data_IF_304373173183
#
_entry.id   IF_304373173183
#
_cell.length_a   1.000
_cell.length_b   1.000
_cell.length_c   1.000
_cell.angle_alpha   90.00
_cell.angle_beta   90.00
_cell.angle_gamma   90.00
#
_symmetry.space_group_name_H-M   'P 1'
#
loop_
_entity.id
_entity.type
_entity.pdbx_description
1 polymer ?
#
# COMPACT_ATOMS: atom_id res chain seq x y z
N UNK A 1 -1.71 -9.30 47.46
CA UNK A 1 -1.05 -9.85 46.10
C UNK A 1 -1.94 -9.20 44.86
N UNK A 2 -2.33 -8.54 44.43
CA UNK A 2 -2.93 -8.23 42.77
C UNK A 2 -2.68 -9.00 41.91
N UNK A 3 -3.47 -10.13 41.41
CA UNK A 3 -3.17 -10.60 40.02
C UNK A 3 -2.71 -10.08 38.73
N UNK A 4 -1.92 -10.33 38.59
CA UNK A 4 -1.54 -9.62 37.13
C UNK A 4 -2.81 -9.38 35.94
N UNK A 5 -3.41 -8.47 35.43
CA UNK A 5 -4.06 -8.24 34.07
C UNK A 5 -3.40 -8.81 32.99
N UNK A 6 -3.41 -10.22 32.80
CA UNK A 6 -2.90 -11.20 31.79
C UNK A 6 -4.37 -11.35 30.78
N UNK A 7 -4.32 -10.56 29.27
CA UNK A 7 -5.23 -11.76 28.40
C UNK A 7 -4.80 -12.97 27.83
N UNK A 8 -6.27 -13.25 27.72
CA UNK A 8 -6.13 -14.77 27.37
C UNK A 8 -4.90 -15.21 26.27
N UNK A 9 -4.53 -14.64 25.06
CA UNK A 9 -3.49 -14.25 23.74
C UNK A 9 -2.04 -15.18 24.76
N UNK A 10 -1.83 -14.18 26.15
CA UNK A 10 -0.62 -14.60 26.51
C UNK A 10 -0.05 -15.80 27.01
N UNK A 11 -1.51 -16.35 28.09
CA UNK A 11 -1.40 -17.83 28.28
C UNK A 11 -1.18 -18.83 27.63
N UNK A 12 -1.64 -18.29 26.01
CA UNK A 12 -1.45 -19.61 25.52
C UNK A 12 0.37 -19.54 24.55
N UNK A 13 1.01 -18.64 25.09
CA UNK A 13 2.51 -18.35 24.22
C UNK A 13 3.49 -19.38 25.38
N UNK A 14 2.95 -19.20 26.76
CA UNK A 14 3.64 -20.21 27.68
C UNK A 14 2.70 -19.94 28.70
N UNK A 15 3.51 -20.94 30.23
CA UNK A 15 2.52 -20.89 31.38
C UNK A 15 2.77 -20.23 32.32
N UNK A 16 1.75 -19.29 32.26
CA UNK A 16 1.63 -17.95 33.61
C UNK A 16 0.77 -18.65 34.71
N UNK A 17 1.18 -18.35 35.47
CA UNK A 17 0.01 -18.84 37.10
C UNK A 17 0.81 -17.89 38.34
N UNK A 18 -0.56 -16.87 37.84
CA UNK A 18 -0.75 -15.67 38.91
C UNK A 18 0.62 -14.81 39.79
N UNK A 19 2.23 -15.46 39.86
CA UNK A 19 3.10 -15.40 40.68
C UNK A 19 4.38 -15.78 40.45
N UNK A 20 4.41 -16.80 38.48
CA UNK A 20 5.42 -17.28 38.63
C UNK A 20 5.24 -17.14 36.87
N UNK A 21 5.92 -17.00 35.77
CA UNK A 21 6.35 -17.44 34.81
C UNK A 21 7.05 -17.89 33.67
N UNK A 22 6.49 -18.91 33.31
CA UNK A 22 7.10 -20.22 32.76
C UNK A 22 7.16 -20.34 31.27
N UNK A 23 8.20 -19.74 30.17
CA UNK A 23 8.44 -19.49 29.04
C UNK A 23 8.88 -20.54 27.91
N UNK A 24 9.31 -21.79 28.37
CA UNK A 24 10.39 -22.79 27.68
C UNK A 24 10.05 -23.07 26.53
N UNK A 25 8.50 -22.35 25.43
CA UNK A 25 8.08 -22.53 24.19
C UNK A 25 8.37 -21.60 23.77
N UNK A 26 8.88 -20.45 24.20
CA UNK A 26 8.78 -19.20 23.73
C UNK A 26 10.27 -18.32 23.24
N UNK A 27 10.39 -17.49 22.61
CA UNK A 27 11.93 -16.75 22.34
C UNK A 27 12.65 -15.87 23.66
N UNK A 28 11.12 -15.21 24.25
CA UNK A 28 11.23 -14.09 25.51
C UNK A 28 9.83 -14.29 26.56
N UNK A 29 10.83 -14.18 27.46
CA UNK A 29 10.12 -13.76 29.00
C UNK A 29 10.16 -12.41 29.09
N UNK A 30 9.01 -12.11 29.62
CA UNK A 30 8.34 -10.61 29.49
C UNK A 30 7.75 -10.33 30.63
N UNK A 31 8.31 -9.26 31.75
CA UNK A 31 7.25 -8.85 33.09
C UNK A 31 7.70 -7.74 33.22
N UNK A 32 6.06 -6.58 33.58
CA UNK A 32 5.95 -5.14 33.66
C UNK A 32 5.68 -5.17 35.43
N UNK A 33 6.30 -4.64 36.29
CA UNK A 33 5.98 -4.03 37.62
C UNK A 33 5.80 -2.75 37.49
N UNK A 34 4.77 -2.48 38.24
CA UNK A 34 4.78 -1.05 39.52
C UNK A 34 5.28 -1.03 40.75
N UNK A 35 5.41 0.53 40.77
CA UNK A 35 6.55 0.27 42.25
C UNK A 35 5.76 0.83 42.97
N UNK A 36 5.04 -0.06 44.30
CA UNK A 36 4.22 0.20 45.38
C UNK A 36 5.14 0.28 46.49
N UNK A 37 5.25 1.49 47.48
CA UNK A 37 6.17 1.76 48.72
C UNK A 37 7.63 0.74 48.30
N UNK A 38 8.25 0.80 47.12
CA UNK A 38 9.35 0.55 46.63
C UNK A 38 9.24 -1.14 46.38
N UNK A 39 8.44 -1.79 46.37
CA UNK A 39 8.09 -2.94 45.97
C UNK A 39 7.38 -3.17 44.54
N UNK A 40 8.52 -3.88 44.13
CA UNK A 40 7.79 -4.49 42.50
C UNK A 40 6.08 -5.13 42.33
N UNK A 41 5.52 -4.46 42.32
CA UNK A 41 4.23 -5.79 41.91
C UNK A 41 3.41 -6.14 40.93
N UNK A 42 3.59 -7.53 40.61
CA UNK A 42 3.66 -7.21 38.84
C UNK A 42 1.92 -7.37 38.22
N UNK A 43 2.53 -6.26 37.62
CA UNK A 43 1.23 -5.63 36.31
C UNK A 43 0.47 -6.64 35.46
N UNK A 44 1.77 -7.14 34.71
CA UNK A 44 1.43 -7.85 33.43
C UNK A 44 2.74 -8.67 33.32
N UNK A 45 2.30 -10.51 33.32
CA UNK A 45 3.36 -11.21 32.79
C UNK A 45 3.42 -11.93 31.85
N UNK A 46 4.12 -12.09 30.44
CA UNK A 46 4.01 -12.47 29.38
C UNK A 46 5.51 -13.27 28.23
N UNK A 47 4.67 -14.31 27.73
CA UNK A 47 6.15 -15.00 27.20
C UNK A 47 5.10 -14.42 25.82
N UNK A 48 6.21 -14.04 24.52
CA UNK A 48 6.21 -13.19 23.28
C UNK A 48 7.16 -14.72 22.75
N UNK A 49 6.27 -14.81 21.36
CA UNK A 49 6.97 -15.86 20.23
C UNK A 49 6.66 -14.32 19.01
N UNK A 50 6.49 -12.99 19.05
CA UNK A 50 6.66 -12.27 18.00
C UNK A 50 7.97 -11.13 18.14
N UNK A 51 8.48 -11.39 19.28
CA UNK A 51 9.68 -10.41 19.75
C UNK A 51 10.59 -11.13 19.49
N UNK A 52 11.09 -10.31 18.62
CA UNK A 52 12.39 -10.93 18.31
C UNK A 52 13.66 -10.41 18.79
N UNK A 53 13.54 -9.40 19.38
CA UNK A 53 14.94 -8.76 20.70
C UNK A 53 14.95 -9.22 22.11
N UNK A 54 15.85 -10.39 22.08
CA UNK A 54 15.53 -10.31 23.80
C UNK A 54 16.92 -10.38 23.85
N UNK A 55 17.75 -9.63 24.61
CA UNK A 55 19.09 -9.28 24.80
C UNK A 55 19.75 -10.32 25.13
N UNK A 56 19.84 -11.37 26.30
CA UNK A 56 20.25 -12.34 26.68
C UNK A 56 19.53 -13.18 27.34
N UNK A 57 20.04 -14.38 28.10
CA UNK A 57 19.56 -15.46 29.23
C UNK A 57 19.59 -14.84 30.27
N UNK A 58 20.60 -13.61 30.83
CA UNK A 58 20.09 -12.98 31.94
C UNK A 58 18.90 -12.34 31.75
N UNK A 59 17.92 -12.15 32.72
CA UNK A 59 16.97 -11.67 32.91
C UNK A 59 17.32 -10.02 33.73
N UNK A 60 16.84 -9.01 32.68
CA UNK A 60 17.45 -7.54 33.21
C UNK A 60 16.63 -6.76 33.53
N UNK A 61 16.06 -6.10 34.59
CA UNK A 61 15.17 -5.18 34.70
C UNK A 61 15.47 -3.69 34.51
N UNK A 62 14.52 -3.04 33.93
CA UNK A 62 15.17 -1.91 33.25
C UNK A 62 13.97 -0.51 34.16
N UNK A 63 14.30 0.42 33.88
CA UNK A 63 12.71 1.52 34.45
C UNK A 63 12.76 2.04 33.00
N UNK A 64 10.97 2.05 33.04
CA UNK A 64 10.28 2.28 31.50
C UNK A 64 10.07 3.58 32.15
N UNK A 65 9.38 4.23 33.23
CA UNK A 65 8.74 5.46 33.75
C UNK A 65 9.29 5.44 35.05
N UNK A 66 8.66 6.49 35.90
CA UNK A 66 9.18 6.80 37.04
C UNK A 66 8.29 5.89 37.96
N UNK A 67 7.59 4.89 37.91
CA UNK A 67 7.11 4.06 39.06
C UNK A 67 6.94 3.01 37.84
N UNK A 68 7.32 2.78 37.05
CA UNK A 68 7.63 1.12 36.18
C UNK A 68 8.60 0.56 36.10
N UNK A 69 8.80 -0.19 35.88
CA UNK A 69 9.93 -1.38 36.10
C UNK A 69 9.52 -2.54 34.92
N UNK A 70 10.18 -2.88 33.94
CA UNK A 70 10.25 -3.79 32.78
C UNK A 70 11.72 -4.88 33.18
N UNK A 71 11.36 -5.97 33.19
CA UNK A 71 12.37 -6.94 33.14
C UNK A 71 12.12 -7.64 31.59
N UNK A 72 13.10 -8.35 31.25
CA UNK A 72 13.01 -9.48 29.64
C UNK A 72 14.23 -9.81 29.84
N UNK A 73 14.55 -11.42 29.23
CA UNK A 73 15.08 -12.25 28.61
C UNK A 73 14.55 -13.93 27.43
N UNK A 74 15.82 -13.94 27.59
CA UNK A 74 15.71 -14.95 26.82
C UNK A 74 15.31 -16.63 27.85
N UNK A 75 15.42 -16.80 28.97
CA UNK A 75 15.19 -17.85 29.80
C UNK A 75 13.56 -16.98 30.54
N UNK A 76 13.25 -18.60 31.00
CA UNK A 76 12.29 -18.71 32.10
C UNK A 76 12.31 -17.86 33.22
N UNK A 77 10.78 -17.63 34.10
CA UNK A 77 11.16 -17.44 35.16
C UNK A 77 11.54 -15.62 35.53
N UNK A 78 11.95 -14.82 34.35
CA UNK A 78 12.15 -13.19 34.35
C UNK A 78 11.55 -12.70 35.97
N UNK A 79 10.75 -13.19 36.67
CA UNK A 79 9.89 -12.49 37.91
C UNK A 79 10.40 -13.21 38.87
N UNK A 80 11.56 -13.83 38.98
CA UNK A 80 11.50 -14.99 40.58
C UNK A 80 12.33 -14.27 41.60
N UNK A 81 13.02 -12.91 41.07
CA UNK A 81 13.85 -12.24 42.02
C UNK A 81 14.47 -10.87 41.39
N UNK A 82 13.63 -9.94 41.61
CA UNK A 82 13.49 -8.71 40.77
C UNK A 82 14.81 -8.08 41.49
N UNK A 83 16.00 -7.71 41.36
CA UNK A 83 16.56 -6.89 42.59
C UNK A 83 16.89 -5.59 41.47
N UNK A 84 15.93 -4.42 42.29
CA UNK A 84 16.80 -2.95 41.46
C UNK A 84 17.14 -2.29 42.37
N UNK A 85 18.29 -2.05 41.79
CA UNK A 85 19.35 -1.12 42.52
C UNK A 85 18.92 0.29 41.87
N UNK A 86 18.17 1.28 42.92
CA UNK A 86 17.93 2.62 42.86
C UNK A 86 19.32 3.39 42.30
N UNK A 87 20.49 2.75 42.83
CA UNK A 87 21.67 3.30 42.18
C UNK A 87 21.62 3.87 40.52
N UNK A 88 21.00 2.88 40.04
CA UNK A 88 21.16 2.89 38.12
C UNK A 88 20.47 4.38 38.05
N UNK A 89 20.10 5.48 39.15
CA UNK A 89 19.51 6.79 38.84
C UNK A 89 20.68 7.65 38.86
N UNK A 90 22.37 7.22 38.87
CA UNK A 90 22.92 8.12 38.85
C UNK A 90 23.95 7.11 37.52
N UNK A 91 23.53 6.87 36.39
CA UNK A 91 24.32 7.44 35.00
C UNK A 91 23.10 8.13 34.48
N UNK A 92 23.10 9.36 35.21
CA UNK A 92 22.72 10.78 35.42
C UNK A 92 24.11 11.66 34.23
N UNK A 93 23.35 11.90 33.37
CA UNK A 93 24.26 12.76 32.34
C UNK A 93 24.79 13.94 33.25
N UNK A 94 25.89 13.89 33.54
CA UNK A 94 26.95 15.13 34.21
C UNK A 94 27.36 15.76 33.16
N UNK A 95 26.69 17.25 33.19
CA UNK A 95 27.66 17.73 32.35
C UNK A 95 29.00 18.09 33.03
N UNK A 96 29.83 18.77 32.11
CA UNK A 96 31.42 18.67 33.24
C UNK A 96 30.91 20.38 33.29
N UNK A 97 31.71 20.74 34.37
CA UNK A 97 31.64 22.49 34.88
C UNK A 97 31.63 23.12 33.61
N UNK A 98 30.91 24.59 33.68
CA UNK A 98 30.67 25.75 32.87
C UNK A 98 31.73 26.14 33.40
N UNK A 99 33.09 26.46 32.81
CA UNK A 99 34.01 27.34 32.67
C UNK A 99 33.62 28.09 30.89
N UNK A 100 34.13 29.12 31.13
CA UNK A 100 33.56 30.10 29.40
C UNK A 100 33.75 29.32 28.62
N UNK A 101 33.27 28.95 27.59
CA UNK A 101 33.17 28.62 26.19
C UNK A 101 31.84 29.24 25.40
N UNK A 102 31.12 30.16 25.51
CA UNK A 102 30.14 30.57 25.33
C UNK A 102 29.92 30.68 23.66
N UNK A 103 31.28 30.12 23.05
CA UNK A 103 31.19 30.55 21.35
C UNK A 103 31.35 29.13 20.34
N UNK A 104 31.08 27.43 20.95
CA UNK A 104 31.00 26.42 20.20
C UNK A 104 29.83 25.62 20.01
N UNK A 105 29.22 25.99 20.57
CA UNK A 105 27.75 25.11 20.48
C UNK A 105 27.07 25.62 19.18
N UNK A 106 27.11 26.40 18.87
CA UNK A 106 26.33 27.21 17.49
C UNK A 106 26.75 27.01 16.57
N UNK A 107 27.85 26.14 16.61
CA UNK A 107 29.05 25.92 15.04
C UNK A 107 28.50 24.86 14.64
N UNK A 108 27.46 23.43 15.62
CA UNK A 108 27.85 22.36 14.56
C UNK A 108 25.83 22.45 14.57
N UNK A 109 24.93 23.07 15.32
CA UNK A 109 23.62 22.88 15.47
C UNK A 109 22.99 23.82 14.13
N UNK A 110 23.33 25.01 13.86
CA UNK A 110 23.16 25.81 12.54
C UNK A 110 23.35 25.05 11.40
N UNK A 111 24.68 24.64 11.12
CA UNK A 111 24.92 24.04 9.81
C UNK A 111 23.82 22.60 9.83
N UNK A 112 24.00 21.74 10.75
CA UNK A 112 23.13 20.37 10.80
C UNK A 112 21.56 21.02 10.42
N UNK A 113 20.82 21.96 11.45
CA UNK A 113 19.52 22.29 11.07
C UNK A 113 19.54 22.93 9.09
N UNK A 114 20.56 24.15 8.98
CA UNK A 114 20.34 24.58 7.63
C UNK A 114 20.23 23.36 6.62
N UNK A 115 21.26 22.30 6.83
CA UNK A 115 21.17 21.19 5.79
C UNK A 115 20.08 20.38 5.95
N UNK A 116 19.45 20.19 6.99
CA UNK A 116 18.21 19.77 6.98
C UNK A 116 16.60 20.40 6.00
N UNK A 117 16.99 21.82 6.82
CA UNK A 117 15.89 22.50 5.81
C UNK A 117 16.39 22.98 4.14
N UNK A 118 17.76 23.25 4.64
CA UNK A 118 18.36 22.82 2.40
C UNK A 118 17.91 21.50 2.25
N UNK A 119 17.99 20.42 2.45
CA UNK A 119 17.67 19.11 1.83
C UNK A 119 15.93 18.99 1.75
N UNK A 120 15.52 19.58 2.82
CA UNK A 120 13.75 19.50 2.41
C UNK A 120 13.33 20.17 1.46
N UNK A 121 14.24 21.74 1.44
CA UNK A 121 13.64 22.53 0.63
C UNK A 121 14.18 22.03 -0.98
N UNK A 122 15.43 21.75 -1.35
CA UNK A 122 15.75 20.99 -2.22
C UNK A 122 14.80 19.94 -2.54
N UNK A 123 14.34 18.91 -1.85
CA UNK A 123 13.35 17.66 -1.86
C UNK A 123 12.15 18.81 -2.33
N UNK A 124 11.08 19.85 -1.57
CA UNK A 124 10.90 20.69 -1.95
C UNK A 124 10.48 21.40 -3.38
N UNK A 125 11.73 21.87 -3.82
CA UNK A 125 12.01 22.61 -4.90
C UNK A 125 11.90 21.45 -5.88
N UNK A 126 13.11 19.95 -6.03
CA UNK A 126 12.80 18.75 -6.86
C UNK A 126 11.23 18.24 -6.92
N UNK A 127 10.69 18.51 -5.77
CA UNK A 127 9.04 18.27 -6.16
C UNK A 127 8.28 19.15 -6.99
N UNK A 128 8.27 19.98 -6.71
CA UNK A 128 7.76 21.34 -7.07
C UNK A 128 8.26 20.99 -8.78
N UNK A 129 9.61 20.99 -8.97
CA UNK A 129 10.12 20.55 -10.52
C UNK A 129 9.59 19.33 -11.13
N UNK A 130 9.25 18.67 -10.44
CA UNK A 130 8.52 16.83 -11.21
C UNK A 130 7.07 17.67 -11.08
N UNK A 131 6.67 18.10 -10.25
CA UNK A 131 4.62 19.09 -10.25
C UNK A 131 5.06 19.58 -11.34
N UNK A 132 6.19 20.16 -11.83
CA UNK A 132 5.91 21.15 -12.93
C UNK A 132 6.18 20.30 -14.23
N UNK A 133 6.95 19.67 -14.26
CA UNK A 133 6.81 18.15 -15.41
C UNK A 133 5.80 17.15 -15.43
N UNK A 134 4.72 16.94 -14.26
CA UNK A 134 3.22 17.31 -14.66
C UNK A 134 3.04 18.14 -15.31
N UNK A 135 2.86 18.79 -16.39
CA UNK A 135 2.15 19.60 -17.06
C UNK A 135 0.42 19.31 -16.88
N UNK A 136 -0.22 20.34 -16.80
CA UNK A 136 -1.65 19.82 -17.23
C UNK A 136 -1.71 19.30 -18.21
N UNK A 137 -2.44 18.02 -18.14
CA UNK A 137 -2.86 17.50 -19.45
C UNK A 137 -3.68 18.45 -20.10
N UNK A 138 -3.16 19.22 -21.26
CA UNK A 138 -4.53 19.71 -21.84
C UNK A 138 -5.35 19.00 -22.38
N UNK A 139 -6.64 19.08 -22.30
CA UNK A 139 -7.97 18.43 -22.35
C UNK A 139 -7.52 17.76 -23.97
N UNK A 140 -8.02 16.99 -24.55
CA UNK A 140 -8.48 16.44 -25.74
C UNK A 140 -9.60 17.74 -25.79
N UNK A 141 -9.43 17.92 -27.25
CA UNK A 141 -10.42 19.15 -28.01
C UNK A 141 -11.93 18.87 -27.41
N UNK A 142 -12.63 19.26 -27.30
CA UNK A 142 -14.12 18.95 -26.75
C UNK A 142 -15.09 18.70 -27.46
N UNK A 143 -14.68 18.29 -28.77
CA UNK A 143 -14.99 17.50 -30.11
C UNK A 143 -14.73 15.96 -30.50
N UNK A 144 -13.83 15.81 -29.70
CA UNK A 144 -13.56 13.86 -29.52
C UNK A 144 -14.88 13.35 -28.16
N UNK A 145 -15.51 14.22 -27.31
CA UNK A 145 -16.38 13.14 -26.83
C UNK A 145 -17.45 12.38 -28.47
N UNK A 146 -16.67 11.59 -28.75
CA UNK A 146 -17.33 10.44 -29.47
C UNK A 146 -18.27 9.92 -28.32
N UNK A 147 -19.60 9.98 -28.71
CA UNK A 147 -20.59 9.61 -28.04
C UNK A 147 -20.46 7.76 -28.47
N UNK A 148 -20.51 7.44 -27.57
CA UNK A 148 -19.65 6.02 -27.91
C UNK A 148 -21.06 5.01 -27.98
N UNK A 149 -21.84 5.49 -28.50
CA UNK A 149 -23.34 4.93 -29.29
C UNK A 149 -22.71 2.88 -29.33
N UNK A 150 -23.61 2.03 -29.00
CA UNK A 150 -23.53 0.82 -29.52
C UNK A 150 -22.73 0.64 -30.83
N UNK A 151 -21.68 0.11 -31.45
CA UNK A 151 -21.06 0.14 -32.44
C UNK A 151 -21.36 -0.91 -32.89
N UNK A 152 -21.98 -1.46 -33.71
CA UNK A 152 -22.11 -2.59 -34.74
C UNK A 152 -20.94 -2.87 -35.13
N UNK A 153 -20.50 -3.72 -34.44
CA UNK A 153 -19.07 -4.22 -34.23
C UNK A 153 -19.02 -5.45 -35.27
N UNK A 154 -19.62 -5.92 -35.82
CA UNK A 154 -19.84 -7.38 -36.44
C UNK A 154 -18.96 -6.97 -37.82
N UNK A 155 -19.26 -5.49 -38.38
CA UNK A 155 -18.67 -5.34 -39.33
C UNK A 155 -17.15 -4.96 -40.11
N UNK A 156 -16.33 -4.80 -38.96
CA UNK A 156 -15.10 -4.01 -38.50
C UNK A 156 -14.33 -4.57 -37.38
N UNK A 157 -14.55 -5.89 -37.14
CA UNK A 157 -14.02 -6.31 -35.60
C UNK A 157 -13.77 -7.96 -36.23
N UNK A 158 -11.86 -7.88 -36.47
CA UNK A 158 -11.76 -9.30 -36.82
C UNK A 158 -10.87 -9.63 -35.27
N UNK A 159 -11.15 -11.49 -34.65
CA UNK A 159 -10.52 -11.57 -33.67
C UNK A 159 -9.41 -12.56 -34.17
N UNK A 160 -8.70 -12.78 -34.10
CA UNK A 160 -7.00 -12.95 -34.24
C UNK A 160 -6.70 -14.14 -33.53
N UNK A 161 -5.70 -14.04 -31.85
CA UNK A 161 -5.45 -14.62 -31.49
C UNK A 161 -5.85 -14.20 -29.68
N UNK A 162 -5.87 -15.60 -29.04
CA UNK A 162 -6.28 -15.78 -27.93
C UNK A 162 -4.94 -15.16 -27.07
N UNK A 163 -5.20 -13.90 -26.28
CA UNK A 163 -3.74 -13.36 -25.12
C UNK A 163 -4.52 -14.45 -23.70
N UNK A 164 -5.52 -14.41 -23.45
CA UNK A 164 -6.24 -14.70 -21.87
C UNK A 164 -6.69 -15.63 -21.96
N UNK A 165 -7.38 -16.44 -21.21
CA UNK A 165 -8.80 -16.90 -20.79
C UNK A 165 -8.99 -16.81 -18.70
N UNK A 166 -9.73 -16.23 -18.95
CA UNK A 166 -10.08 -16.01 -17.35
C UNK A 166 -11.55 -17.01 -17.08
N UNK A 167 -12.12 -16.81 -15.94
CA UNK A 167 -13.27 -17.31 -15.54
C UNK A 167 -14.59 -16.82 -16.22
N UNK A 168 -14.63 -15.19 -16.10
CA UNK A 168 -15.72 -14.61 -16.81
C UNK A 168 -15.54 -14.43 -17.61
N UNK A 169 -14.40 -14.16 -18.68
CA UNK A 169 -14.07 -14.25 -20.14
C UNK A 169 -13.58 -14.25 -20.92
N UNK A 170 -12.77 -14.12 -22.18
CA UNK A 170 -11.36 -14.72 -22.84
C UNK A 170 -11.42 -12.97 -23.85
N UNK A 171 -9.86 -13.02 -23.72
CA UNK A 171 -9.22 -11.91 -24.11
C UNK A 171 -8.27 -11.89 -25.63
N UNK A 172 -8.73 -11.91 -26.58
CA UNK A 172 -8.56 -11.47 -27.57
C UNK A 172 -7.49 -10.66 -28.08
N UNK A 173 -6.41 -10.71 -28.98
CA UNK A 173 -6.21 -9.63 -29.67
C UNK A 173 -7.03 -9.88 -31.11
N UNK A 174 -7.03 -8.64 -31.81
CA UNK A 174 -8.36 -8.38 -33.06
C UNK A 174 -7.77 -6.99 -33.72
N UNK A 175 -7.95 -6.71 -34.39
CA UNK A 175 -8.29 -5.41 -35.44
C UNK A 175 -9.25 -5.30 -35.20
N UNK A 176 -10.03 -3.73 -35.00
CA UNK A 176 -11.13 -2.28 -35.40
C UNK A 176 -10.61 -1.41 -36.02
N UNK A 177 -10.96 -0.99 -37.24
CA UNK A 177 -10.91 -0.27 -37.52
C UNK A 177 -9.27 0.21 -38.35
N UNK A 178 -9.14 -1.10 -38.21
CA UNK A 178 -7.19 -1.01 -38.95
C UNK A 178 -6.54 -0.76 -37.50
N UNK A 179 -6.83 -0.45 -36.34
CA UNK A 179 -5.93 -0.87 -35.26
C UNK A 179 -5.86 -1.85 -34.51
N UNK A 180 -4.85 -2.35 -33.44
CA UNK A 180 -4.96 -3.24 -32.96
C UNK A 180 -5.56 -3.27 -31.98
N UNK A 181 -6.15 -4.30 -31.42
CA UNK A 181 -7.21 -3.97 -30.09
C UNK A 181 -7.47 -5.43 -29.21
N UNK A 182 -7.86 -5.11 -27.79
CA UNK A 182 -7.65 -5.98 -27.30
C UNK A 182 -9.60 -6.09 -26.87
N UNK A 183 -10.22 -7.51 -27.33
CA UNK A 183 -11.25 -7.85 -27.04
C UNK A 183 -11.77 -8.68 -25.92
N UNK A 184 -12.42 -8.14 -24.86
CA UNK A 184 -12.72 -9.28 -24.03
C UNK A 184 -14.20 -9.64 -24.68
N UNK A 185 -14.37 -11.09 -24.71
CA UNK A 185 -15.47 -11.05 -24.70
C UNK A 185 -16.29 -12.01 -23.77
N UNK A 186 -17.39 -11.62 -23.64
CA UNK A 186 -17.93 -12.62 -22.26
C UNK A 186 -19.19 -13.55 -23.10
N UNK A 187 -19.59 -14.70 -22.52
CA UNK A 187 -20.45 -15.37 -23.19
C UNK A 187 -21.83 -14.70 -22.62
N UNK A 188 -23.30 -15.29 -23.41
CA UNK A 188 -24.36 -14.48 -22.98
C UNK A 188 -24.77 -14.74 -21.73
N UNK A 189 -24.50 -15.73 -21.15
CA UNK A 189 -25.10 -16.27 -19.83
C UNK A 189 -24.23 -15.63 -18.89
N UNK A 190 -23.26 -14.38 -19.21
CA UNK A 190 -22.47 -13.85 -18.20
C UNK A 190 -22.76 -12.15 -18.46
N UNK A 191 -23.72 -12.01 -18.98
CA UNK A 191 -24.30 -10.87 -19.22
C UNK A 191 -24.26 -9.41 -18.40
N UNK A 192 -24.35 -10.17 -16.78
CA UNK A 192 -23.97 -9.74 -15.58
C UNK A 192 -22.79 -8.98 -15.09
N UNK A 193 -22.00 -9.84 -15.51
CA UNK A 193 -20.07 -9.70 -15.19
C UNK A 193 -19.75 -8.03 -16.82
N UNK A 194 -20.25 -8.79 -17.65
CA UNK A 194 -19.74 -7.66 -18.58
C UNK A 194 -20.42 -6.61 -18.36
N UNK A 195 -22.23 -6.09 -17.69
CA UNK A 195 -22.83 -5.28 -17.33
C UNK A 195 -21.95 -4.28 -16.41
N UNK A 196 -21.52 -4.99 -15.36
CA UNK A 196 -21.15 -4.49 -14.39
C UNK A 196 -19.37 -4.06 -15.04
N UNK A 197 -18.61 -4.67 -15.27
CA UNK A 197 -17.41 -4.00 -16.11
C UNK A 197 -17.81 -2.58 -16.46
N UNK A 198 -18.30 -2.95 -17.82
CA UNK A 198 -18.87 -2.20 -18.94
C UNK A 198 -19.44 -0.86 -18.27
N UNK A 199 -20.01 -0.84 -17.59
CA UNK A 199 -20.72 0.61 -16.81
C UNK A 199 -19.76 1.48 -15.50
N UNK A 200 -18.62 0.72 -15.50
CA UNK A 200 -17.09 1.51 -14.68
C UNK A 200 -16.49 2.23 -16.05
N UNK A 201 -16.57 0.95 -16.69
CA UNK A 201 -15.51 2.07 -17.84
C UNK A 201 -16.34 3.29 -19.04
N UNK A 202 -17.68 3.31 -18.54
CA UNK A 202 -18.86 4.51 -19.42
C UNK A 202 -18.59 4.96 -18.02
N UNK A 203 -18.02 5.49 -17.38
CA UNK A 203 -18.05 6.60 -16.35
C UNK A 203 -17.80 7.57 -16.56
N UNK A 204 -18.00 9.01 -16.57
CA UNK A 204 -17.40 10.26 -17.04
C UNK A 204 -16.09 10.34 -16.40
N UNK A 205 -15.26 11.06 -17.74
CA UNK A 205 -14.01 11.14 -17.20
C UNK A 205 -12.97 10.06 -16.76
N UNK A 206 -13.73 8.47 -17.09
CA UNK A 206 -12.50 7.54 -17.69
C UNK A 206 -11.70 7.72 -17.78
N UNK A 207 -11.38 8.31 -18.97
CA UNK A 207 -10.35 8.73 -20.00
C UNK A 207 -8.76 9.06 -19.55
N UNK A 208 -7.99 8.18 -19.12
CA UNK A 208 -7.05 8.54 -18.35
C UNK A 208 -5.58 7.99 -18.80
N UNK A 209 -4.23 8.22 -18.96
CA UNK A 209 -3.33 7.39 -19.20
C UNK A 209 -2.78 6.51 -18.83
N UNK A 210 -3.06 6.28 -17.01
CA UNK A 210 -3.06 5.14 -16.16
C UNK A 210 -4.43 3.98 -16.07
N UNK A 211 -5.33 4.19 -17.33
CA UNK A 211 -6.41 3.35 -17.19
C UNK A 211 -6.71 3.19 -18.51
N UNK A 212 -6.64 1.68 -19.23
CA UNK A 212 -6.47 1.15 -20.06
C UNK A 212 -7.48 1.90 -21.11
N UNK A 213 -7.54 2.34 -22.19
CA UNK A 213 -8.26 2.60 -23.02
C UNK A 213 -9.59 2.27 -23.41
N UNK A 214 -10.71 2.62 -23.26
CA UNK A 214 -12.32 1.86 -23.22
C UNK A 214 -12.80 2.65 -24.82
N UNK A 215 -12.52 1.74 -26.06
CA UNK A 215 -12.72 1.97 -26.94
C UNK A 215 -14.68 1.88 -27.38
N UNK A 216 -15.02 1.05 -27.04
CA UNK A 216 -16.72 0.90 -27.39
C UNK A 216 -16.81 -0.46 -26.45
N UNK A 217 -18.05 -1.04 -26.90
CA UNK A 217 -19.04 -2.42 -26.66
C UNK A 217 -19.57 -2.64 -27.33
N UNK A 218 -20.27 -4.07 -27.27
CA UNK A 218 -21.04 -4.73 -28.63
C UNK A 218 -21.30 -5.67 -28.58
N UNK A 219 -21.50 -6.61 -29.08
CA UNK A 219 -21.54 -7.88 -29.37
C UNK A 219 -20.93 -8.60 -30.94
N UNK A 220 -20.29 -9.51 -30.85
CA UNK A 220 -19.99 -10.02 -31.77
C UNK A 220 -21.00 -11.77 -31.73
N UNK A 221 -21.99 -11.88 -32.64
CA UNK A 221 -22.40 -12.85 -32.88
C UNK A 221 -23.70 -12.83 -31.42
N UNK A 222 -23.77 -13.66 -30.84
CA UNK A 222 -24.42 -13.89 -29.28
C UNK A 222 -23.80 -13.74 -28.35
N UNK A 223 -22.16 -13.22 -28.40
CA UNK A 223 -21.57 -12.95 -27.10
C UNK A 223 -21.44 -11.41 -27.02
N UNK A 224 -20.73 -11.21 -26.09
CA UNK A 224 -20.86 -9.69 -25.38
C UNK A 224 -19.50 -8.83 -25.11
N UNK A 225 -19.17 -8.48 -25.98
CA UNK A 225 -17.65 -7.42 -25.85
C UNK A 225 -17.69 -6.61 -25.46
N UNK A 226 -16.31 -6.59 -24.44
CA UNK A 226 -15.48 -5.11 -24.68
C UNK A 226 -14.36 -5.03 -25.39
N UNK A 227 -14.47 -3.52 -25.92
CA UNK A 227 -13.15 -3.54 -26.63
C UNK A 227 -12.22 -2.51 -26.08
N UNK A 228 -11.08 -3.24 -26.05
CA UNK A 228 -10.08 -1.79 -25.11
C UNK A 228 -8.44 -1.90 -26.09
N UNK A 229 -7.77 -0.83 -25.59
CA UNK A 229 -6.43 -0.67 -26.54
C UNK A 229 -5.39 -1.84 -26.42
N UNK A 230 -4.89 -2.15 -26.85
CA UNK A 230 -3.61 -3.43 -26.70
C UNK A 230 -2.70 -3.08 -26.01
N UNK A 231 -2.33 -3.06 -24.88
CA UNK A 231 -0.76 -3.18 -24.16
C UNK A 231 -0.07 -3.78 -25.03
N UNK A 232 1.25 -4.02 -25.79
CA UNK A 232 2.15 -4.74 -26.56
C UNK A 232 2.67 -5.30 -25.64
N UNK A 233 3.23 -4.76 -24.22
CA UNK A 233 4.33 -5.48 -23.53
C UNK A 233 3.19 -6.59 -22.54
N UNK A 234 2.01 -6.45 -22.53
CA UNK A 234 0.88 -7.74 -21.46
C UNK A 234 0.91 -7.03 -20.55
N UNK A 235 0.91 -7.97 -19.80
CA UNK A 235 0.35 -7.47 -18.08
C UNK A 235 1.65 -7.01 -17.29
N UNK A 236 1.73 -6.54 -16.16
CA UNK A 236 3.00 -6.28 -15.42
C UNK A 236 3.45 -7.35 -14.87
N UNK A 237 2.76 -8.47 -14.51
CA UNK A 237 3.39 -9.66 -14.28
C UNK A 237 4.12 -10.67 -15.30
N UNK A 238 3.16 -11.09 -16.57
CA UNK A 238 4.05 -11.26 -17.32
C UNK A 238 5.44 -10.50 -18.07
N UNK A 239 5.32 -9.33 -18.32
CA UNK A 239 6.47 -8.13 -18.40
C UNK A 239 7.61 -8.72 -17.45
N UNK A 240 7.43 -8.47 -16.16
CA UNK A 240 8.44 -8.62 -15.05
C UNK A 240 8.86 -10.25 -14.66
N UNK A 241 7.94 -11.18 -15.18
CA UNK A 241 8.76 -12.52 -15.23
C UNK A 241 9.49 -13.00 -16.59
N UNK A 242 10.02 -12.06 -17.29
CA UNK A 242 10.45 -11.66 -18.87
C UNK A 242 11.35 -10.33 -18.78
N UNK A 243 11.64 -9.73 -18.20
CA UNK A 243 12.20 -8.28 -18.01
C UNK A 243 12.78 -8.25 -16.43
N UNK A 244 14.10 -8.23 -16.34
CA UNK A 244 14.72 -7.77 -15.35
C UNK A 244 14.74 -5.89 -15.95
N UNK A 245 14.29 -5.11 -14.36
CA UNK A 245 14.59 -3.48 -14.43
C UNK A 245 15.35 -2.76 -13.90
N UNK A 246 16.12 -2.20 -14.78
CA UNK A 246 17.09 -1.25 -13.85
C UNK A 246 15.72 -0.18 -12.86
N UNK A 247 16.83 0.77 -12.40
CA UNK A 247 15.84 1.48 -11.04
C UNK A 247 15.09 2.21 -12.18
N UNK A 248 15.84 2.91 -13.20
CA UNK A 248 14.85 4.00 -13.98
C UNK A 248 13.78 3.54 -14.63
N UNK A 249 13.57 2.65 -14.99
CA UNK A 249 12.09 1.49 -15.43
C UNK A 249 10.95 1.33 -14.57
N UNK A 250 12.07 0.96 -13.14
CA UNK A 250 10.89 0.42 -12.32
C UNK A 250 10.30 1.45 -11.51
N UNK A 251 11.15 2.76 -11.26
CA UNK A 251 10.40 4.18 -11.02
C UNK A 251 9.17 4.38 -11.83
N UNK A 252 9.71 4.62 -13.14
CA UNK A 252 8.51 5.12 -14.31
C UNK A 252 7.04 3.57 -14.07
N UNK A 253 7.58 2.37 -13.89
CA UNK A 253 6.25 1.66 -13.64
C UNK A 253 5.41 1.78 -12.17
N UNK A 254 6.19 2.37 -11.21
CA UNK A 254 5.64 2.41 -10.25
C UNK A 254 5.06 3.96 -10.33
N UNK A 255 5.44 4.74 -10.85
CA UNK A 255 5.03 6.47 -10.76
C UNK A 255 3.64 6.03 -11.93
N UNK A 256 3.29 5.46 -12.85
CA UNK A 256 2.61 5.42 -13.60
C UNK A 256 1.78 5.04 -13.57
N UNK A 257 1.70 3.91 -12.99
CA UNK A 257 0.95 2.90 -11.60
C UNK A 257 0.04 3.56 -10.78
N UNK A 258 0.77 4.39 -9.75
CA UNK A 258 0.51 5.48 -8.88
C UNK A 258 -0.39 5.96 -9.58
N UNK A 259 -0.06 7.17 -10.20
CA UNK A 259 -0.95 8.13 -11.07
C UNK A 259 -2.44 7.58 -11.72
N UNK A 260 -2.36 6.40 -12.37
CA UNK A 260 -3.55 5.81 -12.38
C UNK A 260 -4.21 5.44 -11.39
N UNK A 261 -4.15 4.92 -10.47
CA UNK A 261 -4.72 4.67 -9.00
C UNK A 261 -5.39 5.77 -8.55
N UNK A 262 -4.30 6.61 -8.50
CA UNK A 262 -4.50 8.15 -8.03
C UNK A 262 -5.92 8.82 -8.78
N UNK A 263 -5.72 8.71 -10.11
CA UNK A 263 -7.26 9.31 -10.59
C UNK A 263 -8.14 8.06 -10.65
N UNK A 264 -8.04 6.80 -10.66
CA UNK A 264 -9.10 6.26 -10.59
C UNK A 264 -9.90 6.60 -9.20
N UNK A 265 -9.02 6.62 -8.00
CA UNK A 265 -9.62 7.06 -6.49
C UNK A 265 -10.40 8.40 -6.64
N UNK A 266 -9.83 9.45 -7.23
CA UNK A 266 -10.01 10.72 -7.43
C UNK A 266 -11.55 10.80 -7.48
N UNK A 267 -12.37 12.02 -6.63
CA UNK A 267 -13.34 12.09 -6.79
C UNK A 267 -13.49 13.55 -7.73
N UNK A 268 -13.52 13.87 -9.04
CA UNK A 268 -13.38 14.90 -9.95
C UNK A 268 -14.48 15.65 -10.52
N UNK A 269 -14.32 16.62 -10.77
CA UNK A 269 -15.76 17.51 -11.08
C UNK A 269 -14.94 18.70 -11.88
N UNK A 270 -15.30 18.58 -13.11
CA UNK A 270 -14.99 19.05 -14.51
C UNK A 270 -15.44 19.74 -15.49
N UNK A 271 -16.17 20.64 -15.52
CA UNK A 271 -16.65 21.34 -16.86
C UNK A 271 -18.21 21.40 -16.48
N UNK A 272 -18.51 20.49 -14.87
CA UNK A 272 -20.12 20.28 -14.64
C UNK A 272 -20.00 18.70 -15.15
N UNK A 273 -19.42 18.29 -15.41
CA UNK A 273 -19.36 16.64 -15.38
C UNK A 273 -18.72 16.27 -14.18
N UNK A 274 -19.29 14.98 -13.22
CA UNK A 274 -18.98 14.16 -12.38
C UNK A 274 -18.43 13.37 -12.20
N UNK A 275 -17.13 12.73 -12.38
CA UNK A 275 -16.59 11.66 -11.91
C UNK A 275 -16.54 10.68 -10.41
N UNK A 276 -17.02 9.78 -10.02
CA UNK A 276 -16.78 9.27 -8.64
C UNK A 276 -15.88 8.44 -8.55
N UNK A 277 -15.50 8.63 -7.38
CA UNK A 277 -14.49 8.00 -6.94
C UNK A 277 -14.33 6.42 -6.92
N UNK A 278 -13.39 5.47 -7.40
CA UNK A 278 -13.70 4.15 -7.83
C UNK A 278 -13.01 3.03 -6.90
N UNK A 279 -13.21 1.93 -6.60
CA UNK A 279 -12.15 1.33 -5.82
C UNK A 279 -12.20 0.46 -6.88
N UNK A 280 -10.98 -0.26 -7.30
CA UNK A 280 -10.16 -1.40 -8.41
C UNK A 280 -10.51 -2.66 -7.22
N UNK A 281 -10.88 -2.72 -6.49
CA UNK A 281 -10.84 -3.71 -5.65
C UNK A 281 -10.50 -5.64 -5.63
N UNK A 282 -9.88 -5.51 -7.40
CA UNK A 282 -8.93 -6.72 -7.76
C UNK A 282 -7.82 -5.92 -8.42
N UNK A 283 -6.65 -5.33 -7.50
CA UNK A 283 -5.14 -4.77 -8.22
C UNK A 283 -4.35 -5.85 -7.67
N UNK A 284 -4.07 -6.67 -8.82
CA UNK A 284 -2.78 -7.22 -9.02
C UNK A 284 -2.09 -6.71 -10.08
N UNK A 285 -0.95 -7.58 -10.11
CA UNK A 285 0.33 -7.52 -11.18
C UNK A 285 -0.10 -8.16 -12.56
N UNK A 286 -1.22 -8.76 -12.92
CA UNK A 286 -2.04 -9.38 -13.65
C UNK A 286 -2.99 -8.40 -14.23
N UNK A 287 -3.69 -7.46 -13.24
CA UNK A 287 -4.73 -6.20 -13.79
C UNK A 287 -4.04 -5.12 -14.09
N UNK A 288 -2.61 -4.75 -13.96
CA UNK A 288 -1.82 -3.78 -14.80
C UNK A 288 -1.20 -3.90 -15.61
N UNK A 289 -1.66 -3.52 -17.31
CA UNK A 289 -1.01 -3.57 -18.37
C UNK A 289 0.27 -2.49 -18.37
N UNK A 290 1.22 -2.96 -19.21
CA UNK A 290 2.42 -2.39 -19.50
C UNK A 290 2.62 -1.38 -21.31
N UNK A 291 2.44 -0.55 -21.35
CA UNK A 291 2.49 -0.26 -23.01
C UNK A 291 3.79 -0.15 -23.55
N UNK A 292 3.93 -0.22 -24.53
CA UNK A 292 5.52 -0.10 -25.51
C UNK A 292 6.33 1.04 -24.95
N UNK A 293 5.84 1.97 -24.30
CA UNK A 293 6.68 3.07 -24.37
C UNK A 293 7.34 2.90 -22.30
N UNK A 294 6.81 1.31 -21.75
CA UNK A 294 6.93 1.45 -20.28
C UNK A 294 5.99 2.44 -19.17
N UNK A 295 5.14 3.00 -19.95
CA UNK A 295 3.81 3.15 -19.21
C UNK A 295 3.20 2.36 -18.82
N UNK A 296 2.20 2.25 -17.19
CA UNK A 296 1.80 1.61 -16.63
C UNK A 296 0.20 1.92 -16.75
N UNK A 297 -1.13 1.06 -17.07
CA UNK A 297 -2.34 1.22 -17.26
C UNK A 297 -3.17 0.30 -16.30
N UNK A 298 -4.39 0.67 -15.60
CA UNK A 298 -5.30 -0.63 -15.22
C UNK A 298 -5.98 -0.79 -16.11
N UNK A 299 -6.62 -1.89 -15.96
CA UNK A 299 -7.75 -2.54 -16.70
C UNK A 299 -8.20 -3.69 -15.84
N UNK A 300 -9.23 -4.22 -16.46
CA UNK A 300 -10.10 -5.40 -15.53
C UNK A 300 -10.73 -4.72 -14.31
N UNK A 301 -12.05 -4.08 -14.21
CA UNK A 301 -12.97 -3.64 -13.39
C UNK A 301 -14.40 -4.45 -12.82
N UNK A 302 -13.75 -5.45 -13.26
CA UNK A 302 -14.79 -6.67 -13.08
C UNK A 302 -15.48 -6.69 -11.82
N UNK A 303 -14.71 -6.35 -10.92
CA UNK A 303 -14.76 -6.51 -9.51
C UNK A 303 -14.86 -4.95 -8.86
N UNK A 304 -14.58 -4.19 -9.45
CA UNK A 304 -14.68 -2.89 -8.87
C UNK A 304 -16.07 -2.01 -8.51
N UNK A 305 -15.89 -1.46 -7.22
CA UNK A 305 -17.01 -0.57 -6.94
C UNK A 305 -16.85 0.73 -7.19
N UNK A 306 -17.95 1.63 -7.82
CA UNK A 306 -18.38 2.68 -7.56
C UNK A 306 -18.40 3.14 -6.04
N UNK A 307 -17.11 4.56 -5.56
CA UNK A 307 -18.23 5.19 -4.28
C UNK A 307 -18.68 5.92 -4.32
N UNK A 308 -19.85 5.85 -3.81
CA UNK A 308 -20.92 6.83 -3.70
C UNK A 308 -21.11 7.35 -2.32
N UNK A 309 -20.24 8.89 -2.11
CA UNK A 309 -20.30 9.78 -1.17
C UNK A 309 -22.01 9.59 -0.90
N UNK A 310 -22.60 9.03 0.11
CA UNK A 310 -23.60 9.27 1.14
C UNK A 310 -22.55 10.44 2.31
N UNK A 311 -23.10 11.64 2.19
CA UNK A 311 -22.72 12.59 2.62
C UNK A 311 -22.91 12.66 4.73
N UNK A 312 -22.14 11.73 4.91
CA UNK A 312 -21.56 11.17 6.55
C UNK A 312 -20.52 11.91 6.60
N UNK A 313 -20.47 12.91 7.71
CA UNK A 313 -19.59 14.11 7.82
C UNK A 313 -18.07 13.68 8.17
N UNK A 314 -17.35 14.23 7.23
CA UNK A 314 -15.73 14.43 7.59
C UNK A 314 -14.93 13.40 7.40
N UNK A 315 -15.13 12.39 7.04
CA UNK A 315 -14.16 11.42 6.96
C UNK A 315 -13.75 11.11 5.05
N UNK A 316 -12.12 11.71 4.99
CA UNK A 316 -11.99 10.75 3.64
C UNK A 316 -11.48 9.64 3.68
N UNK A 317 -12.43 8.67 2.45
CA UNK A 317 -12.03 7.45 2.41
C UNK A 317 -10.19 7.39 2.18
N UNK A 318 -9.84 7.08 3.30
CA UNK A 318 -8.47 6.43 2.36
C UNK A 318 -8.57 4.80 1.83
N UNK A 319 -8.86 4.89 0.56
CA UNK A 319 -8.84 3.15 0.14
C UNK A 319 -7.50 3.06 0.68
N UNK A 320 -7.09 1.79 1.55
CA UNK A 320 -5.67 1.06 1.77
C UNK A 320 -5.55 0.35 0.18
N UNK A 321 -4.85 0.37 -0.35
CA UNK A 321 -3.89 -0.14 -1.56
C UNK A 321 -3.69 -1.73 -0.75
N UNK A 322 -4.73 -2.68 -0.97
CA UNK A 322 -4.20 -4.16 -0.81
C UNK A 322 -3.62 -4.65 -2.00
N UNK A 323 -1.87 -4.32 -2.07
CA UNK A 323 -1.49 -5.19 -3.41
C UNK A 323 -1.69 -6.60 -2.64
N UNK A 324 -2.81 -7.39 -3.10
CA UNK A 324 -2.80 -8.96 -2.86
C UNK A 324 -1.24 -9.99 -3.51
N UNK A 325 -0.28 -9.35 -4.10
CA UNK A 325 0.42 -9.88 -4.99
C UNK A 325 2.28 -9.20 -4.48
N UNK A 326 3.04 -10.41 -3.72
CA UNK A 326 4.30 -10.45 -3.31
C UNK A 326 5.32 -10.16 -4.50
N UNK A 327 4.53 -10.35 -5.84
CA UNK A 327 5.46 -10.24 -6.60
C UNK A 327 5.89 -8.42 -7.21
N UNK A 328 5.15 -7.47 -6.92
CA UNK A 328 5.57 -6.32 -7.13
C UNK A 328 6.20 -5.58 -5.33
N UNK A 329 6.50 -6.46 -4.29
CA UNK A 329 6.93 -5.99 -3.32
C UNK A 329 8.25 -6.59 -3.40
N UNK A 330 8.71 -7.89 -4.52
CA UNK A 330 10.09 -8.72 -4.26
C UNK A 330 10.63 -8.26 -5.37
N UNK A 331 9.88 -7.35 -6.15
CA UNK A 331 11.16 -7.41 -7.51
C UNK A 331 11.62 -5.32 -7.63
N UNK A 332 10.25 -4.70 -6.45
CA UNK A 332 10.61 -3.75 -5.69
C UNK A 332 11.49 -3.42 -4.95
N UNK A 333 13.00 -4.10 -4.50
CA UNK A 333 13.77 -4.20 -3.48
C UNK A 333 14.04 -2.78 -3.16
N UNK A 334 13.69 -1.93 -2.47
CA UNK A 334 14.29 -0.35 -2.09
C UNK A 334 15.26 -0.75 -1.43
#
# INVERSE_FOLDING_TARGET
MASPQNTEWIHRAGNISGSSQHCARTECCMGYFQLEDRKPTPVLLSCSIIQTNCPNSSCHASVLHQNYIRCLCSSDFCNMNITFNQQAKQAEYTKPPYSSDLLSTNVLIIPAGALILFLSLVMALKWKILLQHCRPVTPPNPHDVLEVSSIDLDKHLEMQKVVACGHFASVWQGTFQGSSVALKVFPTALWQEYTKEKDVYKLPLMMHSGIVRFLGHGKIGNEFVIVLELATQGSLNAFLSKTVCDWGRTLKLARTLSQGLAYLHTDLKMNGVYKPAVAHCDLSSSNVLVRADGSCALCDFGCSTVLQWQRVQGYSIIVEVCFNDTLILSNLRF
#
